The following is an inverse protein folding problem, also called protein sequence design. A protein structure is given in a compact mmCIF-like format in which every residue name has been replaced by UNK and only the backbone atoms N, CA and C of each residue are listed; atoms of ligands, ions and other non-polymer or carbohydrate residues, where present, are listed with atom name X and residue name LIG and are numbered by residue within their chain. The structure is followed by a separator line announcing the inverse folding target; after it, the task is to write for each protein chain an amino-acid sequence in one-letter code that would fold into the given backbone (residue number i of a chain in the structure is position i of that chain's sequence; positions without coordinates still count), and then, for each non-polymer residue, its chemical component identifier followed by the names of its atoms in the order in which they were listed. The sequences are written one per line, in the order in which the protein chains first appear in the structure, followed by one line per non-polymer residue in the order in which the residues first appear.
data_IF_429682969989
#
_entry.id   IF_429682969989
#
_cell.length_a   1.000
_cell.length_b   1.000
_cell.length_c   1.000
_cell.angle_alpha   90.00
_cell.angle_beta   90.00
_cell.angle_gamma   90.00
#
_symmetry.space_group_name_H-M   'P 1'
#
loop_
_entity.id
_entity.type
_entity.pdbx_description
1 polymer ?
#
# COMPACT_ATOMS: atom_id res chain seq x y z
N UNK A 1 -36.53 5.36 41.95
CA UNK A 1 -34.85 5.18 42.43
C UNK A 1 -34.48 4.27 40.23
N UNK A 2 -33.88 5.53 40.28
CA UNK A 2 -33.63 4.69 38.73
C UNK A 2 -32.71 3.33 38.82
N UNK A 3 -32.66 2.23 38.38
CA UNK A 3 -32.57 1.16 38.18
C UNK A 3 -30.92 1.41 37.77
N UNK A 4 -29.78 1.36 38.13
CA UNK A 4 -28.34 1.41 37.84
C UNK A 4 -28.50 -0.28 37.09
N UNK A 5 -27.76 -0.14 35.79
CA UNK A 5 -27.66 -1.10 35.05
C UNK A 5 -26.15 -1.98 35.47
N UNK A 6 -26.98 -3.15 35.31
CA UNK A 6 -25.80 -4.47 35.98
C UNK A 6 -24.79 -4.68 34.93
N UNK A 7 -23.42 -4.45 35.86
CA UNK A 7 -22.37 -4.40 35.23
C UNK A 7 -21.89 -6.38 35.14
N UNK A 8 -21.14 -6.95 34.15
CA UNK A 8 -21.12 -7.85 35.09
C UNK A 8 -19.38 -7.73 34.85
N UNK A 9 -18.42 -9.19 35.51
CA UNK A 9 -17.34 -9.18 35.32
C UNK A 9 -16.84 -10.01 34.43
N UNK A 10 -15.84 -9.71 33.72
CA UNK A 10 -15.23 -10.15 32.79
C UNK A 10 -14.38 -11.56 33.06
N UNK A 11 -14.68 -13.01 32.91
CA UNK A 11 -13.95 -14.06 33.48
C UNK A 11 -12.76 -14.93 32.05
N UNK A 12 -11.51 -14.65 32.23
CA UNK A 12 -10.52 -15.41 31.03
C UNK A 12 -10.94 -16.96 31.18
N UNK A 13 -10.91 -17.39 30.00
CA UNK A 13 -11.51 -18.83 30.24
C UNK A 13 -9.85 -19.34 29.20
N UNK A 14 -9.60 -20.96 30.08
CA UNK A 14 -8.57 -21.32 29.37
C UNK A 14 -8.76 -21.96 28.00
N UNK A 15 -8.06 -21.37 26.90
CA UNK A 15 -8.37 -22.12 26.03
C UNK A 15 -8.31 -23.06 25.93
N UNK A 16 -7.78 -24.24 26.36
CA UNK A 16 -7.50 -25.65 26.15
C UNK A 16 -8.83 -26.26 26.87
N UNK A 17 -10.39 -25.65 27.94
CA UNK A 17 -11.08 -25.72 28.09
C UNK A 17 -12.25 -25.57 26.81
N UNK A 18 -12.00 -24.93 25.80
CA UNK A 18 -12.72 -24.62 24.78
C UNK A 18 -12.02 -25.35 23.62
N UNK A 19 -10.82 -25.60 23.52
CA UNK A 19 -9.88 -26.43 22.09
C UNK A 19 -9.42 -27.19 22.99
N UNK A 20 -9.86 -28.87 23.26
CA UNK A 20 -8.40 -29.46 24.30
C UNK A 20 -7.86 -30.31 23.20
N UNK A 21 -7.75 -30.14 21.92
CA UNK A 21 -6.82 -30.53 20.86
C UNK A 21 -6.67 -29.23 20.07
N UNK A 22 -5.41 -29.18 19.60
CA UNK A 22 -5.14 -28.04 18.47
C UNK A 22 -5.51 -28.09 17.41
N UNK A 23 -4.91 -29.65 16.45
CA UNK A 23 -5.58 -30.39 14.87
C UNK A 23 -6.98 -30.44 15.07
N UNK A 24 -7.54 -31.12 16.05
CA UNK A 24 -8.79 -31.85 16.04
C UNK A 24 -10.01 -30.30 16.88
N UNK A 25 -10.03 -29.74 16.95
CA UNK A 25 -10.68 -28.69 17.89
C UNK A 25 -10.55 -27.36 17.10
N UNK A 26 -9.28 -26.97 17.71
CA UNK A 26 -8.97 -25.01 17.10
C UNK A 26 -8.61 -25.11 15.74
N UNK A 27 -7.50 -25.62 15.08
CA UNK A 27 -7.31 -25.46 13.66
C UNK A 27 -8.59 -25.80 12.56
N UNK A 28 -9.43 -26.64 13.19
CA UNK A 28 -11.03 -26.66 12.55
C UNK A 28 -12.01 -25.67 12.79
N UNK A 29 -12.15 -25.13 13.98
CA UNK A 29 -12.77 -23.80 14.69
C UNK A 29 -11.84 -22.75 13.59
N UNK A 30 -10.35 -22.56 13.48
CA UNK A 30 -9.82 -21.06 12.84
C UNK A 30 -10.06 -21.67 11.49
N UNK A 31 -10.13 -22.68 10.38
CA UNK A 31 -10.54 -22.86 9.55
C UNK A 31 -11.95 -22.27 8.82
N UNK A 32 -12.70 -22.29 9.88
CA UNK A 32 -14.07 -21.69 9.33
C UNK A 32 -13.84 -20.45 9.08
N UNK A 33 -14.49 -19.91 8.11
CA UNK A 33 -14.94 -18.66 7.55
C UNK A 33 -14.73 -17.45 8.33
N UNK A 34 -15.89 -17.09 9.55
CA UNK A 34 -16.28 -16.20 10.43
C UNK A 34 -15.14 -16.26 11.48
N UNK A 35 -14.46 -17.16 11.53
CA UNK A 35 -13.27 -17.17 12.74
C UNK A 35 -11.62 -17.00 12.04
N UNK A 36 -11.96 -17.17 10.78
CA UNK A 36 -10.99 -17.08 9.93
C UNK A 36 -10.86 -15.39 9.74
N UNK A 37 -11.60 -14.80 9.17
CA UNK A 37 -12.10 -13.25 9.10
C UNK A 37 -11.46 -12.78 10.50
N UNK A 38 -12.22 -13.24 11.62
CA UNK A 38 -12.07 -13.03 12.67
C UNK A 38 -10.42 -12.80 12.85
N UNK A 39 -9.71 -13.53 12.44
CA UNK A 39 -8.05 -13.64 12.28
C UNK A 39 -7.67 -12.73 11.32
N UNK A 40 -7.99 -12.95 10.26
CA UNK A 40 -7.36 -11.73 9.14
C UNK A 40 -7.67 -9.82 9.91
N UNK A 41 -9.17 -10.08 10.32
CA UNK A 41 -9.35 -8.63 10.91
C UNK A 41 -8.01 -8.00 11.74
N UNK A 42 -7.74 -8.86 12.45
CA UNK A 42 -7.16 -8.74 13.87
C UNK A 42 -5.39 -8.29 13.02
N UNK A 43 -5.06 -9.02 12.14
CA UNK A 43 -4.04 -8.70 11.17
C UNK A 43 -3.94 -7.61 10.31
N UNK A 44 -5.24 -7.13 9.88
CA UNK A 44 -5.59 -6.29 8.91
C UNK A 44 -5.15 -6.79 7.74
N UNK A 45 -5.56 -8.20 7.56
CA UNK A 45 -5.36 -8.66 5.90
C UNK A 45 -6.58 -9.32 6.35
N UNK A 46 -6.72 -9.65 4.41
CA UNK A 46 -8.19 -10.59 4.24
C UNK A 46 -7.71 -11.60 3.68
N UNK A 47 -7.98 -12.19 4.67
CA UNK A 47 -7.34 -14.22 4.14
C UNK A 47 -9.20 -15.09 3.85
N UNK A 48 -8.08 -15.94 2.80
CA UNK A 48 -8.95 -16.63 2.25
C UNK A 48 -8.28 -18.07 2.18
N UNK A 49 -8.97 -18.85 2.57
CA UNK A 49 -8.54 -20.26 3.34
C UNK A 49 -8.13 -21.22 2.08
N UNK A 50 -6.99 -22.15 1.92
CA UNK A 50 -6.58 -22.75 0.97
C UNK A 50 -6.88 -24.13 1.12
N UNK A 51 -6.28 -24.21 2.13
CA UNK A 51 -5.70 -26.25 2.58
C UNK A 51 -5.78 -26.12 3.96
N UNK A 52 -5.78 -26.88 4.69
CA UNK A 52 -5.70 -27.05 6.48
C UNK A 52 -5.12 -28.50 6.28
N UNK A 53 -3.75 -28.87 7.25
CA UNK A 53 -2.86 -29.77 7.13
C UNK A 53 -2.00 -29.95 5.90
N UNK A 54 -1.82 -28.96 5.75
CA UNK A 54 -1.48 -29.23 3.74
C UNK A 54 0.44 -28.90 4.05
N UNK A 55 0.69 -29.76 3.22
CA UNK A 55 1.66 -30.96 2.88
C UNK A 55 3.02 -29.69 2.79
N UNK A 56 4.01 -30.06 3.68
CA UNK A 56 5.35 -29.26 3.24
C UNK A 56 6.41 -30.24 3.18
N UNK A 57 7.07 -31.04 2.14
CA UNK A 57 7.69 -32.58 2.26
C UNK A 57 7.30 -33.39 3.19
N UNK A 58 7.78 -33.80 4.52
CA UNK A 58 7.29 -34.43 5.27
C UNK A 58 6.55 -34.03 6.75
N UNK A 59 6.23 -32.63 6.34
CA UNK A 59 5.38 -31.79 7.37
C UNK A 59 4.29 -31.21 6.78
N UNK A 60 3.24 -30.85 8.01
CA UNK A 60 2.37 -30.21 7.40
C UNK A 60 2.00 -28.61 7.88
N UNK A 61 1.75 -27.78 7.76
CA UNK A 61 1.61 -26.68 8.19
C UNK A 61 -0.49 -27.11 8.63
N UNK A 62 -0.50 -25.79 9.88
CA UNK A 62 -1.88 -26.27 10.26
C UNK A 62 -2.81 -25.37 9.35
N UNK A 63 -2.86 -24.33 8.15
CA UNK A 63 -3.81 -23.64 7.56
C UNK A 63 -2.84 -23.30 6.84
N UNK A 64 -3.08 -23.16 5.74
CA UNK A 64 -3.07 -23.12 4.19
C UNK A 64 -4.10 -21.62 3.62
N UNK A 65 -3.45 -20.13 3.47
CA UNK A 65 -4.47 -19.38 2.98
C UNK A 65 -3.64 -18.27 2.19
N UNK A 66 -4.34 -17.69 1.56
CA UNK A 66 -3.65 -16.05 0.91
C UNK A 66 -4.51 -15.27 1.01
N UNK A 67 -3.87 -14.15 0.54
CA UNK A 67 -4.57 -12.76 0.87
C UNK A 67 -4.71 -12.22 -0.69
N UNK A 68 -6.33 -12.01 -0.04
CA UNK A 68 -7.35 -11.96 -1.21
C UNK A 68 -6.65 -10.57 -2.51
N UNK A 69 -6.38 -9.09 -2.02
CA UNK A 69 -6.13 -8.72 -2.73
C UNK A 69 -4.77 -8.52 -3.83
N UNK A 70 -3.70 -9.17 -3.08
CA UNK A 70 -2.16 -9.50 -3.69
C UNK A 70 -2.00 -10.61 -4.02
N UNK A 71 -2.85 -11.75 -3.70
CA UNK A 71 -2.72 -13.50 -3.79
C UNK A 71 -1.94 -13.86 -3.09
N UNK A 72 -1.06 -12.86 -1.86
CA UNK A 72 0.34 -13.69 -1.74
C UNK A 72 -0.17 -14.78 -0.72
N UNK A 73 1.03 -15.37 -0.39
CA UNK A 73 0.64 -16.86 0.04
C UNK A 73 0.88 -16.46 1.79
N UNK A 74 -0.05 -17.27 2.36
CA UNK A 74 -0.65 -16.81 3.94
C UNK A 74 0.30 -18.39 4.49
N UNK A 75 0.53 -18.61 5.75
CA UNK A 75 0.85 -19.76 6.27
C UNK A 75 0.50 -19.25 7.84
N UNK A 76 -0.58 -19.98 8.22
CA UNK A 76 -1.15 -20.32 9.83
C UNK A 76 -0.30 -21.39 10.77
N UNK A 77 0.30 -21.00 11.80
CA UNK A 77 0.43 -22.25 12.15
C UNK A 77 -0.01 -22.25 13.91
N UNK A 78 -0.48 -23.00 14.64
CA UNK A 78 -1.25 -22.63 15.83
C UNK A 78 -0.64 -23.35 16.92
N UNK A 79 -0.76 -23.11 18.05
CA UNK A 79 0.34 -23.48 19.37
C UNK A 79 -0.90 -22.97 20.96
N UNK A 80 -1.58 -23.98 20.94
CA UNK A 80 -2.54 -23.25 22.53
C UNK A 80 -1.54 -23.75 23.51
N UNK A 81 -0.20 -23.65 23.91
CA UNK A 81 0.04 -23.24 24.59
C UNK A 81 1.41 -21.92 24.69
N UNK A 82 2.00 -21.73 25.62
CA UNK A 82 3.72 -20.44 25.14
C UNK A 82 4.31 -21.26 24.17
N UNK A 83 4.32 -19.72 23.77
CA UNK A 83 5.32 -20.00 22.43
C UNK A 83 7.15 -20.88 22.65
N UNK A 84 7.45 -21.81 22.11
CA UNK A 84 8.64 -22.61 21.98
C UNK A 84 9.58 -22.80 20.63
N UNK A 85 10.58 -23.07 20.99
CA UNK A 85 11.80 -22.87 19.81
C UNK A 85 11.06 -23.74 18.45
N UNK A 86 10.62 -25.01 18.52
CA UNK A 86 9.83 -26.29 17.67
C UNK A 86 9.09 -25.36 16.52
N UNK A 87 7.92 -24.37 17.50
CA UNK A 87 6.97 -24.20 16.40
C UNK A 87 8.10 -23.14 15.96
N UNK A 88 8.53 -21.79 16.62
CA UNK A 88 9.49 -21.04 15.95
C UNK A 88 10.49 -21.76 14.61
N UNK A 89 10.66 -22.60 14.76
CA UNK A 89 11.32 -23.63 13.79
C UNK A 89 10.54 -23.97 12.67
N UNK A 90 9.18 -24.24 12.97
CA UNK A 90 8.24 -24.81 11.81
C UNK A 90 7.96 -23.70 10.76
N UNK A 91 7.18 -22.32 11.67
CA UNK A 91 6.85 -21.37 11.04
C UNK A 91 7.89 -20.79 9.72
N UNK A 92 9.18 -21.08 10.20
CA UNK A 92 10.45 -20.73 9.01
C UNK A 92 10.60 -21.83 7.90
N UNK A 93 10.36 -22.61 8.57
CA UNK A 93 10.65 -24.01 7.51
C UNK A 93 9.45 -24.10 6.38
N UNK A 94 7.97 -23.94 7.51
CA UNK A 94 6.45 -23.45 6.53
C UNK A 94 6.59 -22.63 5.18
N UNK A 95 7.58 -21.38 5.71
CA UNK A 95 7.04 -20.40 5.16
C UNK A 95 8.23 -20.43 3.63
N UNK A 96 9.54 -20.47 4.31
CA UNK A 96 10.25 -21.06 2.64
C UNK A 96 9.77 -22.37 2.12
N UNK A 97 9.65 -23.49 2.43
CA UNK A 97 8.54 -24.17 1.81
C UNK A 97 7.58 -23.73 0.96
N UNK A 98 6.78 -22.98 1.25
CA UNK A 98 5.44 -22.68 0.80
C UNK A 98 5.23 -21.54 -0.30
N UNK A 99 6.76 -20.89 -0.33
CA UNK A 99 7.45 -19.91 -0.61
C UNK A 99 5.69 -18.75 -0.04
N UNK A 100 5.77 -18.35 1.40
CA UNK A 100 4.91 -18.12 1.96
C UNK A 100 5.07 -16.53 2.22
N UNK A 101 4.36 -15.29 1.36
CA UNK A 101 4.71 -14.17 2.39
C UNK A 101 4.01 -13.46 3.14
N UNK A 102 3.40 -14.11 4.12
CA UNK A 102 2.98 -13.62 5.14
C UNK A 102 3.12 -15.06 6.27
N UNK A 103 3.16 -15.13 7.39
CA UNK A 103 3.28 -16.18 8.52
C UNK A 103 2.56 -15.37 9.61
N UNK A 104 1.75 -16.70 10.20
CA UNK A 104 0.94 -15.93 11.55
C UNK A 104 1.05 -16.68 12.17
N UNK A 105 1.62 -16.94 13.57
CA UNK A 105 1.87 -17.85 14.67
C UNK A 105 0.73 -17.34 15.98
N UNK A 106 0.00 -18.24 15.77
CA UNK A 106 -1.61 -17.83 16.77
C UNK A 106 -1.58 -18.65 18.25
N UNK A 107 -0.55 -18.22 19.20
CA UNK A 107 -0.31 -19.21 20.50
C UNK A 107 -1.53 -18.25 21.83
N UNK A 108 -1.34 -19.58 22.47
CA UNK A 108 -1.70 -19.35 24.16
C UNK A 108 -1.45 -18.27 24.33
N UNK A 109 -0.02 -18.37 24.55
CA UNK A 109 0.59 -17.14 25.34
C UNK A 109 2.00 -16.69 24.54
N UNK A 110 2.32 -15.49 24.16
CA UNK A 110 3.93 -15.18 24.03
C UNK A 110 4.83 -15.16 24.79
N UNK A 111 6.03 -15.72 24.99
CA UNK A 111 7.15 -14.75 25.49
C UNK A 111 8.03 -14.19 24.96
N UNK A 112 8.23 -13.27 26.20
CA UNK A 112 9.31 -11.80 25.66
C UNK A 112 10.28 -12.32 24.69
N UNK A 113 11.07 -13.65 24.70
CA UNK A 113 11.97 -14.34 23.94
C UNK A 113 11.89 -14.88 22.77
N UNK A 114 10.56 -15.07 22.27
CA UNK A 114 10.02 -15.36 20.70
C UNK A 114 9.14 -14.14 20.01
N UNK A 115 8.68 -13.24 20.94
CA UNK A 115 8.32 -11.83 20.69
C UNK A 115 9.41 -11.14 20.05
N UNK A 116 10.73 -11.35 20.93
CA UNK A 116 12.17 -10.54 20.58
C UNK A 116 12.35 -11.44 18.90
N UNK A 117 12.39 -12.38 19.16
CA UNK A 117 13.13 -13.03 17.97
C UNK A 117 12.06 -13.04 16.07
N UNK A 118 10.43 -13.02 16.54
CA UNK A 118 9.89 -12.16 15.30
C UNK A 118 10.07 -10.85 15.08
N UNK A 119 10.02 -10.08 16.65
CA UNK A 119 10.72 -8.70 15.67
C UNK A 119 11.78 -8.73 14.70
N UNK A 120 12.72 -9.44 15.44
CA UNK A 120 13.86 -9.05 14.64
C UNK A 120 14.01 -10.11 13.07
N UNK A 121 13.22 -10.93 13.29
CA UNK A 121 12.55 -11.90 11.29
C UNK A 121 11.81 -10.41 10.92
N UNK A 122 10.99 -9.59 11.12
CA UNK A 122 10.49 -8.63 10.97
C UNK A 122 11.18 -7.73 10.06
N UNK A 123 11.90 -7.08 10.82
CA UNK A 123 13.58 -5.96 10.93
C UNK A 123 14.28 -6.38 9.39
N UNK A 124 14.72 -7.90 9.80
CA UNK A 124 15.81 -8.53 9.03
C UNK A 124 15.16 -9.37 7.63
N UNK A 125 14.28 -9.35 7.27
CA UNK A 125 13.54 -9.93 6.08
C UNK A 125 12.90 -8.60 5.66
N UNK A 126 12.93 -8.83 4.16
CA UNK A 126 12.38 -7.87 2.87
C UNK A 126 10.90 -7.35 3.54
N UNK A 127 10.36 -6.77 2.23
CA UNK A 127 9.49 -6.21 2.13
C UNK A 127 8.23 -7.06 2.13
N UNK A 128 8.58 -8.58 1.13
CA UNK A 128 7.47 -9.33 0.91
C UNK A 128 7.61 -10.43 1.36
N UNK A 129 7.98 -10.28 3.29
CA UNK A 129 7.45 -11.23 4.09
C UNK A 129 7.13 -10.41 5.28
N UNK A 130 6.31 -11.48 6.38
CA UNK A 130 5.22 -10.40 6.91
C UNK A 130 5.39 -11.23 8.07
N UNK A 131 5.62 -10.96 9.34
CA UNK A 131 5.67 -12.26 10.43
C UNK A 131 4.48 -11.35 11.90
N UNK A 132 3.47 -12.02 11.71
CA UNK A 132 2.64 -11.60 13.00
C UNK A 132 2.75 -12.78 13.96
N UNK A 133 2.74 -12.69 15.02
CA UNK A 133 2.71 -13.11 16.51
C UNK A 133 1.18 -12.86 16.87
N UNK A 134 0.35 -13.60 17.31
CA UNK A 134 -0.97 -13.57 17.75
C UNK A 134 -1.28 -14.13 18.65
N UNK A 135 -1.75 -13.31 19.92
CA UNK A 135 -2.37 -14.49 21.08
C UNK A 135 -3.75 -14.86 21.34
N UNK A 136 -3.95 -15.74 21.24
CA UNK A 136 -5.64 -15.93 21.53
C UNK A 136 -5.86 -15.78 22.67
N UNK A 137 -7.40 -15.35 22.91
CA UNK A 137 -7.75 -15.32 24.22
C UNK A 137 -9.14 -16.15 24.02
N UNK A 138 -9.66 -16.53 25.70
CA UNK A 138 -11.21 -16.83 25.40
C UNK A 138 -12.03 -15.59 26.77
N UNK A 139 -12.91 -15.10 26.79
CA UNK A 139 -13.48 -14.29 27.30
C UNK A 139 -14.88 -14.85 27.76
N UNK A 140 -15.44 -14.33 28.78
CA UNK A 140 -16.83 -14.61 29.31
C UNK A 140 -17.39 -13.39 29.96
N UNK A 141 -18.87 -13.18 30.36
CA UNK A 141 -19.34 -12.32 31.09
C UNK A 141 -20.93 -13.06 31.72
N UNK A 142 -20.60 -13.67 33.29
CA UNK A 142 -21.35 -14.38 33.26
C UNK A 142 -21.87 -15.85 33.14
N UNK A 143 -23.10 -16.16 32.63
CA UNK A 143 -23.53 -17.10 32.10
C UNK A 143 -23.68 -16.71 29.86
N UNK A 144 -22.79 -16.15 29.88
CA UNK A 144 -22.67 -15.53 28.33
C UNK A 144 -22.08 -16.81 27.37
N UNK A 145 -22.34 -16.87 26.12
CA UNK A 145 -21.15 -17.47 25.02
C UNK A 145 -19.97 -17.49 25.56
N UNK A 146 -18.77 -18.03 25.25
CA UNK A 146 -17.24 -17.87 25.35
C UNK A 146 -16.97 -16.78 23.97
N UNK A 147 -16.72 -15.96 24.35
CA UNK A 147 -15.88 -14.76 23.17
C UNK A 147 -14.77 -15.00 22.80
N UNK A 148 -14.22 -16.05 21.65
CA UNK A 148 -12.33 -15.17 21.41
C UNK A 148 -12.23 -14.47 21.02
N UNK A 149 -10.97 -14.12 21.26
CA UNK A 149 -10.28 -12.54 20.85
C UNK A 149 -9.22 -12.63 20.49
N UNK A 150 -8.47 -12.33 19.02
CA UNK A 150 -7.04 -12.29 18.87
C UNK A 150 -6.58 -11.16 19.61
N UNK A 151 -5.33 -11.20 19.87
CA UNK A 151 -4.40 -10.05 20.17
C UNK A 151 -3.58 -10.04 18.95
N UNK A 152 -3.21 -8.98 18.44
CA UNK A 152 -1.75 -9.03 17.79
C UNK A 152 -0.38 -8.62 18.76
N UNK A 153 0.27 -9.24 19.36
CA UNK A 153 1.51 -9.28 20.33
C UNK A 153 2.65 -9.00 19.15
N UNK A 154 3.09 -9.04 18.02
CA UNK A 154 4.24 -8.58 17.03
C UNK A 154 3.27 -8.37 15.99
N UNK A 155 3.93 -7.67 15.19
CA UNK A 155 3.38 -7.82 13.64
C UNK A 155 4.28 -7.15 13.21
N UNK A 156 4.88 -7.11 11.74
CA UNK A 156 5.51 -6.20 10.63
C UNK A 156 5.16 -4.73 11.20
N UNK A 157 5.99 -3.95 12.06
CA UNK A 157 6.45 -2.69 12.03
C UNK A 157 6.22 -1.64 10.13
N UNK A 158 5.47 -1.20 9.70
CA UNK A 158 5.73 -0.70 8.81
C UNK A 158 5.98 0.40 8.60
N UNK A 159 6.68 1.36 9.85
CA UNK A 159 7.32 2.53 10.47
C UNK A 159 9.04 2.03 9.97
N UNK A 160 9.35 1.06 10.93
CA UNK A 160 10.55 0.59 11.16
C UNK A 160 10.96 -0.21 9.56
N UNK A 161 9.92 -0.53 8.73
CA UNK A 161 9.85 -1.15 7.51
C UNK A 161 10.54 -0.07 6.34
N UNK A 162 9.39 0.85 6.27
CA UNK A 162 10.20 2.25 5.58
C UNK A 162 11.65 2.99 6.28
N UNK A 163 11.34 2.80 7.69
CA UNK A 163 13.32 3.14 7.77
C UNK A 163 14.25 2.54 7.23
N UNK A 164 14.11 1.01 7.60
CA UNK A 164 14.91 0.16 6.51
C UNK A 164 15.04 0.32 5.11
N UNK A 165 13.50 0.51 4.20
CA UNK A 165 13.62 1.31 3.58
C UNK A 165 14.25 1.99 3.01
N UNK A 166 14.49 3.12 4.00
CA UNK A 166 15.27 4.34 3.97
C UNK A 166 16.37 4.24 3.78
N UNK A 167 17.22 3.25 5.21
CA UNK A 167 18.44 3.14 5.10
C UNK A 167 19.09 2.58 3.79
N UNK A 168 18.63 1.65 3.05
CA UNK A 168 19.54 1.26 1.76
C UNK A 168 19.14 2.27 0.61
N UNK A 169 18.57 3.46 1.01
CA UNK A 169 18.39 4.47 -0.15
C UNK A 169 19.75 5.18 0.26
N UNK A 170 20.03 6.02 -1.36
CA UNK A 170 21.02 7.19 -1.25
C UNK A 170 20.00 8.14 -0.31
N UNK A 171 21.46 9.05 0.02
CA UNK A 171 20.44 10.53 0.58
C UNK A 171 19.69 11.31 -0.13
N UNK A 172 20.40 11.08 -1.15
CA UNK A 172 19.29 11.76 -2.34
C UNK A 172 17.85 10.55 -2.68
N UNK A 173 17.64 9.78 -2.37
CA UNK A 173 16.67 8.43 -2.65
C UNK A 173 15.65 9.05 -1.43
N UNK A 174 16.18 9.06 -0.11
CA UNK A 174 15.64 9.51 0.76
C UNK A 174 14.83 10.84 1.11
N UNK A 175 15.48 11.84 0.19
CA UNK A 175 14.82 13.23 0.41
C UNK A 175 13.65 13.58 -1.14
N UNK A 176 13.77 12.46 -1.86
CA UNK A 176 12.74 12.25 -2.65
C UNK A 176 11.58 11.82 -1.87
N UNK A 177 11.67 10.51 -1.25
CA UNK A 177 10.89 9.62 -0.70
C UNK A 177 10.01 10.98 0.63
N UNK A 178 11.34 11.65 1.29
CA UNK A 178 10.46 12.42 2.35
C UNK A 178 9.95 13.65 1.40
N UNK A 179 10.14 13.88 0.41
CA UNK A 179 9.66 14.82 -0.56
C UNK A 179 8.01 14.64 -0.87
N UNK A 180 7.95 13.48 -1.68
CA UNK A 180 6.39 12.76 -1.45
C UNK A 180 5.48 12.56 -0.30
N UNK A 181 6.19 12.14 0.70
CA UNK A 181 5.36 11.98 1.62
C UNK A 181 4.87 13.67 1.77
N UNK A 182 5.62 14.71 2.32
CA UNK A 182 4.85 16.03 2.09
C UNK A 182 4.34 16.57 1.30
N UNK A 183 4.43 16.05 0.45
CA UNK A 183 3.38 16.19 -1.15
C UNK A 183 2.01 15.90 -0.91
N UNK A 184 2.05 14.73 -0.39
CA UNK A 184 0.62 13.63 0.38
C UNK A 184 -0.08 14.85 0.96
N UNK A 185 0.86 14.93 2.36
CA UNK A 185 -0.01 16.22 2.96
C UNK A 185 -0.48 17.19 2.55
N UNK A 186 0.41 18.25 1.95
CA UNK A 186 0.22 19.10 1.02
C UNK A 186 -1.24 19.34 -0.11
N UNK A 187 -0.76 17.94 -0.61
CA UNK A 187 -2.11 17.61 -1.52
C UNK A 187 -3.88 17.43 -0.78
N UNK A 188 -3.30 16.74 0.15
CA UNK A 188 -5.05 16.36 0.85
C UNK A 188 -5.57 17.87 1.44
N UNK A 189 -4.70 18.55 1.80
CA UNK A 189 -4.90 20.29 1.74
C UNK A 189 -5.25 21.58 1.09
N UNK A 190 -4.93 20.83 -0.13
CA UNK A 190 -5.34 21.59 -1.39
C UNK A 190 -6.60 20.86 -2.56
N UNK A 191 -7.61 21.98 -1.64
CA UNK A 191 -9.27 21.67 -2.18
C UNK A 191 -9.10 21.02 -3.81
N UNK A 192 -8.96 22.21 -4.66
CA UNK A 192 -8.62 22.28 -5.69
C UNK A 192 -8.07 20.94 -6.26
N UNK A 193 -7.11 20.71 -5.84
CA UNK A 193 -6.18 19.25 -6.54
C UNK A 193 -7.25 18.12 -6.05
N UNK A 194 -7.22 17.94 -4.70
CA UNK A 194 -8.27 16.90 -4.12
C UNK A 194 -9.29 16.51 -4.72
N UNK A 195 -10.40 17.75 -5.75
CA UNK A 195 -11.23 17.68 -6.35
C UNK A 195 -10.67 16.72 -7.45
N UNK A 196 -9.78 16.56 -8.31
CA UNK A 196 -9.53 15.65 -8.96
C UNK A 196 -8.72 14.94 -9.63
N UNK A 197 -7.95 14.91 -8.40
CA UNK A 197 -6.77 13.76 -8.44
C UNK A 197 -6.61 13.42 -6.81
N UNK A 198 -6.30 12.00 -6.68
CA UNK A 198 -5.48 11.22 -5.76
C UNK A 198 -4.14 10.85 -6.01
N UNK A 199 -3.20 11.42 -4.51
CA UNK A 199 -1.89 11.31 -4.97
C UNK A 199 -1.88 9.75 -4.29
N UNK A 200 -0.77 9.04 -5.29
CA UNK A 200 -0.05 7.66 -5.45
C UNK A 200 0.95 7.73 -4.09
N UNK A 201 0.85 6.26 -3.66
CA UNK A 201 2.09 5.70 -2.62
C UNK A 201 2.71 6.64 -3.26
N UNK A 202 3.73 7.25 -1.55
CA UNK A 202 5.40 7.54 -2.17
C UNK A 202 6.17 7.01 -2.49
N UNK A 203 6.86 7.10 -3.38
CA UNK A 203 7.83 5.85 -3.85
C UNK A 203 9.51 7.15 -3.79
N UNK A 204 10.48 6.46 -3.39
CA UNK A 204 12.01 7.51 -3.90
C UNK A 204 12.45 7.83 -5.28
N UNK A 205 11.41 8.10 -6.07
CA UNK A 205 11.26 8.56 -7.28
C UNK A 205 11.88 9.78 -7.83
N UNK A 206 12.38 10.29 -9.08
CA UNK A 206 12.10 11.76 -9.14
C UNK A 206 11.14 12.29 -9.68
N UNK A 207 9.94 11.41 -9.90
CA UNK A 207 8.52 11.79 -10.28
C UNK A 207 7.42 11.03 -8.98
N UNK A 208 6.35 11.36 -9.41
CA UNK A 208 5.06 10.80 -9.37
C UNK A 208 3.81 11.21 -10.25
N UNK A 209 3.02 10.45 -10.31
CA UNK A 209 2.11 10.14 -11.70
C UNK A 209 0.84 10.23 -11.08
N UNK A 210 -0.13 10.25 -11.88
CA UNK A 210 -1.09 11.30 -11.49
C UNK A 210 -2.73 10.75 -12.67
N UNK A 211 -3.25 10.06 -12.64
CA UNK A 211 -4.30 9.42 -13.34
C UNK A 211 -5.56 11.13 -14.17
N UNK A 212 -5.02 10.89 -15.04
CA UNK A 212 -5.75 12.16 -15.93
C UNK A 212 -6.78 11.86 -16.05
N UNK A 213 -7.77 10.66 -16.12
CA UNK A 213 -9.06 10.48 -16.33
C UNK A 213 -9.30 10.58 -17.82
N UNK A 214 -7.81 10.12 -18.59
CA UNK A 214 -7.92 9.36 -20.12
C UNK A 214 -6.93 8.19 -20.02
N UNK A 215 -7.45 7.78 -21.04
CA UNK A 215 -5.92 6.27 -21.27
C UNK A 215 -4.84 7.07 -22.70
N UNK A 216 -5.55 8.43 -22.90
CA UNK A 216 -4.67 8.41 -24.09
C UNK A 216 -2.77 9.04 -23.61
N UNK A 217 -2.86 9.88 -22.18
CA UNK A 217 -2.18 9.98 -21.51
C UNK A 217 -2.27 10.28 -20.25
N UNK A 218 -1.22 10.35 -19.32
CA UNK A 218 -0.87 10.65 -18.01
C UNK A 218 -0.16 12.08 -16.91
N UNK A 219 -0.26 12.66 -15.83
CA UNK A 219 -0.06 13.59 -15.68
C UNK A 219 1.22 13.52 -14.87
N UNK A 220 2.12 14.05 -14.74
CA UNK A 220 3.48 13.46 -13.96
C UNK A 220 4.06 14.47 -12.87
N UNK A 221 3.91 14.55 -11.94
CA UNK A 221 5.14 15.64 -11.01
C UNK A 221 6.10 15.48 -10.98
N UNK A 222 7.31 16.34 -11.33
CA UNK A 222 8.80 16.08 -11.32
C UNK A 222 9.73 16.70 -10.34
N UNK A 223 10.56 16.04 -9.64
CA UNK A 223 11.77 16.54 -9.19
C UNK A 223 13.19 16.36 -9.63
N UNK A 224 14.00 17.40 -9.99
CA UNK A 224 15.57 17.11 -10.59
C UNK A 224 16.60 17.27 -9.46
N UNK A 225 16.67 17.01 -8.61
CA UNK A 225 17.88 17.38 -7.76
C UNK A 225 19.12 17.54 -8.48
N UNK A 226 19.58 17.63 -9.78
CA UNK A 226 21.07 18.07 -9.67
C UNK A 226 20.76 19.11 -10.89
N UNK A 227 19.62 19.44 -11.59
CA UNK A 227 19.72 20.76 -11.67
C UNK A 227 18.91 22.10 -10.98
N UNK A 228 18.17 21.15 -9.89
CA UNK A 228 17.61 22.13 -8.36
C UNK A 228 16.42 22.71 -9.23
N UNK A 229 15.51 21.87 -10.00
CA UNK A 229 14.17 22.09 -10.45
C UNK A 229 13.19 21.40 -10.32
N UNK A 230 11.87 21.91 -9.99
CA UNK A 230 10.80 20.68 -9.96
C UNK A 230 10.16 21.36 -10.70
N UNK A 231 8.87 20.68 -11.71
CA UNK A 231 7.85 20.20 -12.71
C UNK A 231 6.55 19.44 -12.89
N UNK A 232 6.29 19.98 -14.08
CA UNK A 232 4.87 19.05 -14.61
C UNK A 232 5.35 18.36 -15.71
N UNK A 233 4.46 17.87 -15.96
CA UNK A 233 4.49 16.94 -17.36
C UNK A 233 3.45 16.30 -17.99
N UNK A 234 3.11 16.66 -19.19
CA UNK A 234 1.90 15.47 -19.79
C UNK A 234 2.61 14.72 -20.65
N UNK A 235 2.81 13.43 -20.55
CA UNK A 235 3.75 12.05 -20.98
C UNK A 235 1.85 11.46 -21.52
N UNK A 236 2.14 11.30 -23.07
CA UNK A 236 1.05 11.05 -24.28
C UNK A 236 1.57 9.79 -24.65
N UNK A 237 1.30 8.90 -24.39
CA UNK A 237 1.46 7.39 -25.19
C UNK A 237 0.44 7.00 -26.61
N UNK A 238 -0.74 7.68 -26.51
CA UNK A 238 -1.56 7.46 -27.93
C UNK A 238 -0.42 8.46 -28.78
N UNK A 239 -0.13 8.43 -30.11
CA UNK A 239 0.91 8.58 -30.78
C UNK A 239 0.48 9.96 -31.87
N UNK A 240 -1.03 9.64 -32.44
CA UNK A 240 -1.26 10.73 -33.00
C UNK A 240 -1.62 12.18 -32.23
N UNK A 241 -2.55 12.00 -30.80
CA UNK A 241 -2.63 12.78 -30.07
C UNK A 241 -1.82 13.69 -29.55
N UNK A 242 -0.82 12.65 -29.17
CA UNK A 242 0.84 13.31 -29.25
C UNK A 242 1.29 14.14 -29.82
N UNK A 243 1.34 14.18 -31.02
CA UNK A 243 1.62 15.11 -32.28
C UNK A 243 0.70 16.33 -32.12
N UNK A 244 -0.62 16.09 -32.38
CA UNK A 244 -1.16 17.06 -31.85
C UNK A 244 -0.73 18.09 -30.93
N UNK A 245 -0.72 17.46 -29.42
CA UNK A 245 -0.60 17.86 -28.36
C UNK A 245 1.10 18.80 -28.56
N UNK A 246 2.01 18.39 -29.23
CA UNK A 246 3.16 18.94 -29.64
C UNK A 246 2.92 19.92 -30.77
N UNK A 247 2.15 19.97 -31.42
CA UNK A 247 2.25 20.86 -32.67
C UNK A 247 0.87 21.96 -31.98
N UNK A 248 0.43 22.06 -30.98
CA UNK A 248 -0.38 22.81 -29.74
C UNK A 248 0.72 23.34 -28.81
N UNK A 249 1.77 22.89 -28.63
CA UNK A 249 2.66 23.32 -27.41
C UNK A 249 2.79 24.43 -26.94
N UNK A 250 3.10 25.48 -27.51
CA UNK A 250 2.37 27.29 -27.80
C UNK A 250 1.34 27.59 -26.45
N UNK A 251 0.00 26.84 -27.04
CA UNK A 251 -0.67 27.48 -26.22
C UNK A 251 -0.47 26.23 -24.81
N UNK A 252 -0.38 25.38 -24.56
CA UNK A 252 0.15 25.06 -22.70
C UNK A 252 1.35 25.65 -22.29
N UNK A 253 2.19 26.49 -22.95
CA UNK A 253 3.38 27.40 -22.51
C UNK A 253 2.60 28.71 -22.29
N UNK A 254 1.55 29.00 -23.25
CA UNK A 254 0.75 30.43 -22.61
C UNK A 254 -0.55 30.13 -21.42
N UNK A 255 -0.72 28.98 -21.46
CA UNK A 255 -1.79 29.07 -20.28
C UNK A 255 -1.00 28.31 -18.98
N UNK A 256 0.00 28.14 -19.04
CA UNK A 256 1.15 27.51 -17.97
C UNK A 256 2.01 28.68 -17.44
N UNK A 257 2.25 29.77 -18.61
CA UNK A 257 2.89 31.07 -18.26
C UNK A 257 4.51 30.36 -18.09
N UNK A 258 4.85 29.06 -18.91
CA UNK A 258 6.51 28.72 -18.34
C UNK A 258 6.38 27.44 -19.90
N UNK A 259 7.98 28.20 -20.15
CA UNK A 259 8.20 27.86 -21.53
C UNK A 259 8.21 25.75 -20.82
N UNK A 260 7.84 25.37 -21.94
CA UNK A 260 7.69 23.91 -22.25
C UNK A 260 8.79 23.11 -23.08
N UNK A 261 9.30 21.91 -22.54
CA UNK A 261 10.61 21.27 -23.59
C UNK A 261 10.14 19.83 -23.75
N UNK A 262 9.40 20.26 -24.98
CA UNK A 262 8.98 19.02 -25.45
C UNK A 262 9.90 17.78 -25.81
N UNK A 263 9.38 16.46 -26.02
CA UNK A 263 9.77 15.12 -26.02
C UNK A 263 9.13 14.47 -26.89
N UNK A 264 9.92 13.74 -27.78
CA UNK A 264 9.37 12.66 -28.35
C UNK A 264 10.97 11.36 -29.00
N UNK A 265 9.81 10.19 -27.87
CA UNK A 265 10.83 9.09 -27.69
C UNK A 265 9.79 7.77 -27.26
N UNK A 266 9.95 7.12 -26.61
CA UNK A 266 9.02 5.83 -26.63
C UNK A 266 7.56 6.65 -26.34
N UNK A 267 7.27 7.45 -25.74
CA UNK A 267 6.52 8.32 -25.45
C UNK A 267 6.30 9.94 -26.02
N UNK A 268 5.35 10.70 -26.42
CA UNK A 268 5.65 12.22 -26.36
C UNK A 268 4.89 12.78 -25.22
N UNK A 269 5.36 14.38 -25.53
CA UNK A 269 4.70 14.54 -24.49
C UNK A 269 5.79 16.37 -23.94
N UNK A 270 4.95 17.12 -23.64
CA UNK A 270 5.88 18.25 -22.74
C UNK A 270 6.20 18.36 -21.22
N UNK A 271 7.54 18.59 -20.92
CA UNK A 271 8.08 19.08 -19.39
C UNK A 271 7.85 20.68 -19.29
N UNK A 272 7.32 20.83 -18.02
CA UNK A 272 7.77 22.27 -17.50
C UNK A 272 8.46 22.60 -16.05
N UNK A 273 9.32 22.84 -16.24
CA UNK A 273 10.74 22.87 -15.00
C UNK A 273 10.73 24.39 -14.85
N UNK A 274 10.59 24.80 -13.73
CA UNK A 274 10.73 25.67 -12.89
C UNK A 274 12.43 25.79 -12.43
N UNK A 275 13.08 26.05 -12.29
CA UNK A 275 14.74 26.70 -11.68
C UNK A 275 14.68 27.29 -10.00
N UNK A 276 15.52 27.07 -9.32
CA UNK A 276 16.07 27.53 -7.95
C UNK A 276 15.49 26.95 -7.19
N UNK A 277 14.38 25.45 -7.55
CA UNK A 277 13.95 24.56 -6.33
C UNK A 277 14.66 23.38 -6.04
N UNK A 278 15.98 23.53 -5.17
CA UNK A 278 16.82 22.77 -4.32
C UNK A 278 16.12 22.35 -3.62
N UNK A 279 15.79 21.19 -3.75
CA UNK A 279 14.36 20.19 -2.73
C UNK A 279 16.09 19.74 -1.34
N UNK A 280 17.20 19.29 -2.26
CA UNK A 280 17.86 19.10 -1.07
C UNK A 280 18.59 19.82 0.32
N UNK A 281 18.58 21.05 -0.36
CA UNK A 281 19.22 22.23 0.08
C UNK A 281 18.13 23.08 1.62
N UNK A 282 16.63 23.12 0.66
CA UNK A 282 15.91 24.17 1.29
C UNK A 282 14.52 23.05 1.91
N UNK A 283 14.61 22.37 2.74
CA UNK A 283 13.74 21.39 2.92
C UNK A 283 12.09 22.70 3.63
N UNK A 284 12.40 23.58 4.20
CA UNK A 284 11.25 24.48 4.70
C UNK A 284 10.92 25.09 3.72
N UNK A 285 11.13 25.06 2.65
CA UNK A 285 10.40 25.61 1.30
C UNK A 285 9.47 24.30 0.52
N UNK A 286 9.72 23.15 0.88
CA UNK A 286 8.91 22.13 0.27
C UNK A 286 7.36 22.62 -0.06
N UNK A 287 6.47 22.97 1.21
CA UNK A 287 5.66 23.10 0.59
C UNK A 287 4.91 24.47 0.19
N UNK A 288 6.10 25.29 -0.05
CA UNK A 288 6.09 26.29 -1.53
C UNK A 288 6.00 25.47 -2.60
N UNK A 289 6.75 24.97 -3.02
CA UNK A 289 7.61 24.00 -3.95
C UNK A 289 6.19 23.10 -4.65
N UNK A 290 5.72 22.55 -3.58
CA UNK A 290 4.63 21.92 -3.85
C UNK A 290 3.42 22.63 -4.36
N UNK A 291 3.11 23.51 -3.73
CA UNK A 291 1.52 24.38 -3.86
C UNK A 291 2.19 24.77 -5.15
N UNK A 292 3.33 25.16 -5.66
CA UNK A 292 3.43 25.55 -7.09
C UNK A 292 3.42 24.60 -7.91
N UNK A 293 3.53 23.20 -7.63
CA UNK A 293 3.27 22.25 -8.62
C UNK A 293 2.04 21.65 -8.66
N UNK A 294 1.12 21.70 -7.57
CA UNK A 294 -0.20 21.21 -7.42
C UNK A 294 -0.87 22.22 -8.32
N UNK A 295 -0.82 23.55 -8.37
CA UNK A 295 -1.27 24.47 -9.07
C UNK A 295 -0.99 24.28 -10.80
N UNK A 296 0.11 24.13 -11.19
CA UNK A 296 0.46 23.76 -12.26
C UNK A 296 0.06 22.65 -12.90
N UNK A 297 -0.51 21.36 -12.08
CA UNK A 297 -0.68 20.66 -12.66
C UNK A 297 -2.29 20.30 -13.07
N UNK A 298 -3.09 20.70 -11.88
CA UNK A 298 -4.38 21.25 -11.94
C UNK A 298 -4.34 22.42 -13.44
N UNK A 299 -3.88 23.05 -13.73
CA UNK A 299 -3.78 24.47 -14.86
C UNK A 299 -3.20 23.07 -16.49
N UNK A 300 -2.82 22.36 -15.82
CA UNK A 300 -2.42 21.50 -17.29
C UNK A 300 -3.05 20.65 -17.52
N UNK A 301 -4.07 19.94 -16.33
CA UNK A 301 -4.83 19.02 -16.63
C UNK A 301 -5.86 19.73 -17.59
N UNK A 302 -6.53 20.73 -16.88
CA UNK A 302 -7.85 21.58 -17.86
C UNK A 302 -7.46 21.89 -19.49
N UNK A 303 -5.94 22.46 -19.79
CA UNK A 303 -5.74 22.38 -21.01
C UNK A 303 -5.54 20.90 -21.41
N UNK A 304 -5.16 19.85 -21.45
CA UNK A 304 -4.75 18.45 -21.79
C UNK A 304 -6.36 17.82 -21.66
N UNK A 305 -7.49 18.38 -21.01
CA UNK A 305 -8.58 18.17 -21.10
C UNK A 305 -9.73 18.61 -22.68
N UNK A 306 -8.82 19.84 -22.25
CA UNK A 306 -9.60 20.58 -23.62
C UNK A 306 -9.15 20.61 -24.57
N UNK A 307 -7.40 20.02 -25.43
CA UNK A 307 -6.88 19.38 -26.05
C UNK A 307 -7.31 18.42 -26.59
N UNK A 308 -7.51 17.57 -25.87
CA UNK A 308 -8.39 15.96 -25.64
C UNK A 308 -9.48 16.00 -26.49
N UNK A 309 -10.44 16.97 -25.89
CA UNK A 309 -11.58 16.81 -26.87
C UNK A 309 -11.56 17.61 -27.63
N UNK A 310 -10.78 18.47 -28.25
CA UNK A 310 -11.03 19.10 -29.66
C UNK A 310 -10.19 17.56 -30.58
N UNK A 311 -9.34 17.50 -29.99
CA UNK A 311 -8.68 15.78 -31.36
C UNK A 311 -10.23 15.03 -31.36
N UNK A 312 -10.61 14.94 -30.38
CA UNK A 312 -11.60 13.58 -30.84
C UNK A 312 -12.84 14.17 -31.66
N UNK A 313 -12.72 15.96 -31.56
CA UNK A 313 -14.22 16.24 -32.70
C UNK A 313 -13.09 16.03 -33.57
N UNK A 314 -11.78 16.80 -34.01
CA UNK A 314 -11.27 16.06 -35.44
C UNK A 314 -11.05 14.76 -36.08
N UNK A 315 -11.48 13.92 -35.38
CA UNK A 315 -11.07 12.71 -35.35
C UNK A 315 -12.41 11.97 -35.79
N UNK A 316 -13.49 12.34 -35.24
CA UNK A 316 -15.10 12.16 -35.63
C UNK A 316 -15.04 12.54 -36.91
N UNK A 317 -15.26 13.81 -37.48
CA UNK A 317 -15.44 14.87 -38.33
C UNK A 317 -14.48 13.81 -39.50
N UNK A 318 -12.89 13.30 -39.45
CA UNK A 318 -12.31 12.79 -40.35
C UNK A 318 -12.95 11.03 -40.93
N UNK A 319 -14.01 10.61 -39.57
CA UNK A 319 -14.52 9.03 -39.40
C UNK A 319 -15.66 9.34 -40.55
N UNK A 320 -16.48 10.43 -40.14
CA UNK A 320 -17.72 10.72 -40.64
C UNK A 320 -17.65 10.47 -42.59
N UNK A 321 -16.20 11.69 -43.12
CA UNK A 321 -16.09 11.69 -44.03
C UNK A 321 -15.53 10.17 -45.04
N UNK A 322 -15.35 8.93 -44.53
CA UNK A 322 -14.21 7.89 -45.08
C UNK A 322 -15.52 6.80 -44.86
N UNK A 323 -16.77 7.42 -44.74
CA UNK A 323 -17.92 6.06 -44.79
C UNK A 323 -18.41 6.50 -45.67
N UNK A 324 -18.99 7.92 -46.67
CA UNK A 324 -19.62 8.24 -47.26
C UNK A 324 -18.51 8.03 -48.93
N UNK A 325 -18.02 7.33 -48.76
CA UNK A 325 -17.26 6.54 -50.14
C UNK A 325 -17.04 5.03 -50.13
#
# INVERSE_FOLDING_TARGET
MANQPKLGKIEKVNVRDVWPHEALNFTKWLAQEENLTMLGDACSIELELKDTESAVGSFAVDIFAQEADTERKVIIENQLEDTNHDHLGKIITYAAGKGAGVVIWVVARARDEHRNAIEWLNEHTDSDCAFFLVEIEVWRIGDSPMAPRFNVVESPNEWARAEKAKSDLSETERIKLEYWQTYVDCAAQNETFSQSFKPHKPQAHHWTELGAGSIRYHLVLLINTQKKQIGVEACVHDTDFGDFVLSRRQELEQALGIAGTPYNRKSKGVRFYKSGHDIKANREKWPEFIDWQLNMITALQNEMVRLENEFETIESKASALTTDN
#
